data_IF_684490378030
#
_entry.id   IF_684490378030
#
_cell.length_a   1.000
_cell.length_b   1.000
_cell.length_c   1.000
_cell.angle_alpha   90.00
_cell.angle_beta   90.00
_cell.angle_gamma   90.00
#
_symmetry.space_group_name_H-M   'P 1'
#
loop_
_entity.id
_entity.type
_entity.pdbx_description
1 polymer ?
#
# COMPACT_ATOMS: atom_id res chain seq x y z
N UNK A 1 -30.69 21.67 1.54
CA UNK A 1 -30.66 20.29 0.67
C UNK A 1 -29.10 19.73 1.21
N UNK A 2 -29.12 18.49 1.52
CA UNK A 2 -27.44 17.87 1.60
C UNK A 2 -26.92 17.60 0.16
N UNK A 3 -25.92 17.43 -0.24
CA UNK A 3 -25.03 16.80 -1.18
C UNK A 3 -24.52 15.94 -0.84
N UNK A 4 -24.12 14.72 -1.79
CA UNK A 4 -23.31 13.67 -1.64
C UNK A 4 -21.60 14.18 -0.97
N UNK A 5 -20.97 15.21 -1.32
CA UNK A 5 -19.76 15.91 -0.40
C UNK A 5 -19.64 16.11 1.02
N UNK A 6 -21.35 16.87 1.60
CA UNK A 6 -21.32 17.03 2.76
C UNK A 6 -22.28 15.88 3.77
N UNK A 7 -22.65 14.80 2.73
CA UNK A 7 -23.70 13.91 3.67
C UNK A 7 -22.68 13.10 4.41
N UNK A 8 -21.68 12.45 3.95
CA UNK A 8 -20.85 11.63 4.62
C UNK A 8 -20.00 12.09 6.09
N UNK A 9 -19.36 13.99 6.00
CA UNK A 9 -19.37 14.68 6.81
C UNK A 9 -20.63 14.94 8.05
N UNK A 10 -21.73 14.45 7.75
CA UNK A 10 -23.10 15.05 8.59
C UNK A 10 -22.81 14.10 10.02
N UNK A 11 -23.26 14.89 10.91
CA UNK A 11 -23.60 14.39 12.50
C UNK A 11 -24.40 13.00 12.11
N UNK A 12 -25.11 12.96 11.51
CA UNK A 12 -26.43 12.29 11.73
C UNK A 12 -26.16 10.41 10.80
N UNK A 13 -24.61 10.70 9.80
CA UNK A 13 -24.16 9.54 9.21
C UNK A 13 -23.41 9.54 10.07
N UNK A 14 -22.65 9.97 10.88
CA UNK A 14 -21.33 9.75 11.95
C UNK A 14 -22.54 8.88 12.73
N UNK A 15 -23.70 9.54 13.85
CA UNK A 15 -24.44 8.79 14.42
C UNK A 15 -24.90 7.77 13.54
N UNK A 16 -25.41 7.32 12.66
CA UNK A 16 -26.02 6.33 12.65
C UNK A 16 -25.05 5.09 11.86
N UNK A 17 -24.42 5.22 11.62
CA UNK A 17 -22.82 4.33 11.74
C UNK A 17 -22.51 3.79 13.32
N UNK A 18 -21.96 4.50 14.16
CA UNK A 18 -21.76 4.43 15.53
C UNK A 18 -22.83 3.77 15.97
N UNK A 19 -24.20 4.14 15.71
CA UNK A 19 -25.33 3.02 16.27
C UNK A 19 -25.78 1.66 15.45
N UNK A 20 -25.15 1.50 14.28
CA UNK A 20 -25.22 -0.44 13.45
C UNK A 20 -24.27 -0.54 13.98
N UNK A 21 -22.78 -0.28 14.57
CA UNK A 21 -21.85 -0.76 14.28
C UNK A 21 -22.24 -1.45 16.50
N UNK A 22 -22.67 -0.43 17.02
CA UNK A 22 -23.17 -1.17 18.05
C UNK A 22 -23.93 -2.45 18.58
N UNK A 23 -24.84 -2.16 17.22
CA UNK A 23 -25.79 -2.99 16.94
C UNK A 23 -25.77 -4.09 16.32
N UNK A 24 -24.32 -4.32 15.59
CA UNK A 24 -24.15 -5.65 14.66
C UNK A 24 -22.73 -6.00 15.70
N UNK A 25 -22.15 -5.77 16.67
CA UNK A 25 -21.20 -6.71 17.71
C UNK A 25 -21.68 -8.31 17.19
N UNK A 26 -20.70 -9.21 18.02
CA UNK A 26 -20.70 -10.77 17.91
C UNK A 26 -20.78 -10.86 19.21
N UNK A 27 -21.13 -11.98 19.50
CA UNK A 27 -21.18 -12.96 20.82
C UNK A 27 -19.29 -11.95 21.57
N UNK A 28 -18.28 -11.68 21.06
CA UNK A 28 -17.32 -11.76 21.66
C UNK A 28 -16.95 -10.04 21.64
N UNK A 29 -18.11 -8.95 21.79
CA UNK A 29 -17.90 -7.83 21.11
C UNK A 29 -17.60 -7.19 20.43
N UNK A 30 -17.43 -7.88 19.21
CA UNK A 30 -16.39 -7.15 18.04
C UNK A 30 -17.25 -7.14 16.81
N UNK A 31 -16.99 -6.19 16.34
CA UNK A 31 -17.39 -5.58 14.77
C UNK A 31 -17.03 -6.48 13.86
N UNK A 32 -17.99 -7.03 12.75
CA UNK A 32 -17.45 -8.36 12.05
C UNK A 32 -17.35 -7.44 10.82
N UNK A 33 -16.18 -7.29 9.59
CA UNK A 33 -16.48 -6.93 8.17
C UNK A 33 -17.42 -7.87 7.59
N UNK A 34 -18.37 -7.60 6.93
CA UNK A 34 -19.40 -7.66 6.93
C UNK A 34 -19.25 -8.50 4.88
N UNK A 35 -17.89 -8.06 3.90
CA UNK A 35 -17.50 -8.25 2.72
C UNK A 35 -16.51 -9.26 3.28
N UNK A 36 -15.62 -9.41 4.37
CA UNK A 36 -14.50 -10.82 4.32
C UNK A 36 -14.69 -11.21 5.44
N UNK A 37 -15.68 -11.16 6.20
CA UNK A 37 -16.02 -11.82 7.86
C UNK A 37 -14.85 -11.79 8.49
N UNK A 38 -14.07 -11.12 8.51
CA UNK A 38 -13.01 -10.63 9.59
C UNK A 38 -13.41 -9.54 10.94
N UNK A 39 -12.76 -9.67 11.88
CA UNK A 39 -13.10 -8.63 12.76
C UNK A 39 -12.44 -7.56 12.61
N UNK A 40 -13.05 -6.34 12.85
CA UNK A 40 -12.43 -5.08 12.68
C UNK A 40 -12.31 -4.49 13.57
N UNK A 41 -10.68 -4.60 14.08
CA UNK A 41 -9.88 -4.15 15.00
C UNK A 41 -9.83 -2.56 15.88
N UNK A 42 -9.81 -1.93 14.66
CA UNK A 42 -9.55 -0.32 14.74
C UNK A 42 -11.13 0.80 14.41
N UNK A 43 -11.25 1.44 15.42
CA UNK A 43 -12.16 2.38 14.80
C UNK A 43 -12.72 2.76 13.49
N UNK A 44 -10.94 3.45 13.08
CA UNK A 44 -11.05 4.29 11.86
C UNK A 44 -10.98 3.10 10.57
N UNK A 45 -10.55 2.13 11.13
CA UNK A 45 -10.94 1.12 9.55
C UNK A 45 -12.02 0.89 9.28
N UNK A 46 -13.68 1.38 10.31
CA UNK A 46 -14.26 0.65 10.38
C UNK A 46 -15.36 1.76 9.09
N UNK A 47 -15.67 1.10 8.19
CA UNK A 47 -16.22 2.12 7.15
C UNK A 47 -18.01 1.70 7.15
N UNK A 48 -18.89 2.36 7.04
CA UNK A 48 -19.91 2.19 6.40
C UNK A 48 -20.26 2.63 5.23
N UNK A 49 -20.81 1.35 4.02
CA UNK A 49 -20.89 1.35 3.33
C UNK A 49 -22.36 1.37 2.58
N UNK A 50 -22.69 1.92 1.38
CA UNK A 50 -24.04 2.23 1.35
C UNK A 50 -24.21 0.67 -0.05
N UNK A 51 -25.02 0.00 0.29
CA UNK A 51 -25.50 -0.98 -1.25
C UNK A 51 -26.19 -0.60 -1.99
N UNK A 52 -27.38 0.50 -1.95
CA UNK A 52 -27.30 0.98 -2.55
C UNK A 52 -26.75 2.50 -2.79
N UNK A 53 -25.95 2.67 -3.76
CA UNK A 53 -25.30 3.80 -3.75
C UNK A 53 -26.36 5.02 -3.60
N UNK A 54 -25.28 5.74 -3.03
CA UNK A 54 -26.05 7.14 -3.17
C UNK A 54 -26.01 8.06 -4.41
N UNK A 55 -26.86 9.07 -4.67
CA UNK A 55 -26.56 9.69 -5.81
C UNK A 55 -27.19 11.24 -5.47
N UNK A 56 -26.97 11.95 -6.04
CA UNK A 56 -27.50 13.64 -5.57
C UNK A 56 -29.22 13.65 -5.44
N UNK A 57 -30.02 12.65 -6.08
CA UNK A 57 -31.03 12.46 -6.19
C UNK A 57 -31.43 11.99 -5.16
N UNK A 58 -31.21 10.84 -4.29
CA UNK A 58 -31.74 9.77 -2.97
C UNK A 58 -30.74 10.24 -1.99
N UNK A 59 -29.68 11.10 -1.86
CA UNK A 59 -28.82 11.42 -0.69
C UNK A 59 -29.63 12.19 0.79
N UNK A 60 -31.00 12.59 0.20
CA UNK A 60 -32.00 13.53 0.70
C UNK A 60 -33.12 12.40 1.45
N UNK A 61 -33.42 11.43 0.64
CA UNK A 61 -34.12 10.32 1.13
C UNK A 61 -33.41 9.02 2.18
N UNK A 62 -34.12 9.39 3.47
CA UNK A 62 -33.54 8.97 4.43
C UNK A 62 -33.61 7.34 4.82
N UNK A 63 -34.83 7.09 4.23
CA UNK A 63 -35.21 5.68 3.79
C UNK A 63 -34.13 4.61 3.47
N UNK A 64 -33.29 5.80 2.34
CA UNK A 64 -32.26 5.07 1.53
C UNK A 64 -30.72 5.44 2.48
N UNK A 65 -30.44 6.75 2.54
CA UNK A 65 -29.26 7.47 3.31
C UNK A 65 -28.67 6.91 4.71
N UNK A 66 -29.93 7.00 5.40
CA UNK A 66 -29.43 6.28 6.83
C UNK A 66 -30.33 5.48 7.35
N UNK A 67 -30.39 4.28 6.11
CA UNK A 67 -31.13 2.85 6.42
C UNK A 67 -30.39 2.00 7.41
N UNK A 68 -29.99 1.32 7.73
CA UNK A 68 -29.63 0.57 8.49
C UNK A 68 -29.27 -0.10 7.60
N UNK A 69 -30.50 -1.22 6.77
CA UNK A 69 -30.43 -2.48 6.32
C UNK A 69 -29.64 -1.88 4.54
N UNK A 70 -29.48 -0.95 4.37
CA UNK A 70 -29.07 -0.09 3.19
C UNK A 70 -26.79 0.17 3.71
N UNK A 71 -26.53 -0.16 5.01
CA UNK A 71 -25.58 -0.17 5.21
C UNK A 71 -24.47 -1.37 5.75
N UNK A 72 -23.34 -1.21 5.39
CA UNK A 72 -22.54 -2.43 5.56
C UNK A 72 -21.66 -2.08 6.15
N UNK A 73 -20.87 -2.91 7.54
CA UNK A 73 -19.67 -2.56 7.90
C UNK A 73 -18.60 -2.93 7.44
N UNK A 74 -17.89 -2.07 6.64
CA UNK A 74 -16.51 -2.64 6.14
C UNK A 74 -15.42 -2.18 6.28
N UNK A 75 -13.87 -3.30 6.27
CA UNK A 75 -12.94 -2.57 6.44
C UNK A 75 -12.74 -1.51 5.49
N UNK A 76 -12.07 -0.43 5.69
CA UNK A 76 -11.48 0.26 4.23
C UNK A 76 -10.73 -0.18 3.75
N UNK A 77 -9.38 -1.23 3.48
CA UNK A 77 -9.44 -1.96 2.12
C UNK A 77 -10.53 -2.87 1.70
N UNK A 78 -11.62 -3.16 2.78
CA UNK A 78 -12.57 -4.39 1.89
C UNK A 78 -13.53 -3.22 1.03
N UNK A 79 -13.97 -2.22 1.75
CA UNK A 79 -14.49 -0.81 1.22
C UNK A 79 -13.96 -0.70 0.10
N UNK A 80 -13.29 -0.37 -0.46
CA UNK A 80 -12.09 -0.19 -1.49
C UNK A 80 -12.12 -0.80 -2.78
N UNK A 81 -12.48 -2.51 -2.33
CA UNK A 81 -12.22 -3.67 -3.22
C UNK A 81 -13.67 -3.86 -4.06
N UNK A 82 -14.82 -3.17 -2.66
CA UNK A 82 -16.28 -2.94 -3.41
C UNK A 82 -16.44 -2.22 -4.58
N UNK A 83 -15.63 -1.01 -4.10
CA UNK A 83 -15.53 -0.01 -5.37
C UNK A 83 -15.36 -0.19 -6.63
N UNK A 84 -14.32 -0.54 -6.25
CA UNK A 84 -13.60 -1.34 -7.88
C UNK A 84 -14.10 -2.24 -8.88
N UNK A 85 -14.71 -3.27 -8.11
CA UNK A 85 -15.73 -3.91 -8.40
C UNK A 85 -16.93 -3.07 -9.43
N UNK A 86 -17.17 -1.86 -8.82
CA UNK A 86 -18.23 -1.38 -9.64
C UNK A 86 -17.64 -0.09 -10.43
N UNK A 87 -16.49 -0.60 -11.38
CA UNK A 87 -15.36 0.26 -12.60
C UNK A 87 -14.66 1.04 -11.91
N UNK A 88 -13.92 1.18 -10.93
CA UNK A 88 -13.26 1.86 -10.83
C UNK A 88 -12.21 1.63 -11.32
N UNK A 89 -11.17 1.97 -11.99
CA UNK A 89 -9.69 1.47 -12.65
C UNK A 89 -9.10 0.84 -11.28
N UNK A 90 -8.92 -0.61 -11.51
CA UNK A 90 -7.94 -1.28 -10.70
C UNK A 90 -6.83 -0.69 -10.51
N UNK A 91 -6.60 -0.43 -8.99
CA UNK A 91 -5.27 0.01 -8.73
C UNK A 91 -4.47 -0.92 -8.59
N UNK A 92 -3.18 -1.08 -9.27
CA UNK A 92 -2.57 -2.02 -9.28
C UNK A 92 -1.53 -1.31 -8.51
N UNK A 93 -0.65 -2.62 -7.61
CA UNK A 93 0.24 -2.52 -6.92
C UNK A 93 1.28 -3.84 -7.22
N UNK A 94 2.75 -3.39 -7.44
CA UNK A 94 3.39 -3.73 -7.87
C UNK A 94 4.81 -3.82 -6.74
N UNK A 95 5.26 -5.34 -6.89
CA UNK A 95 6.65 -4.95 -5.82
C UNK A 95 7.37 -5.48 -6.73
N UNK A 96 8.68 -4.58 -6.87
CA UNK A 96 9.86 -4.62 -7.60
C UNK A 96 10.59 -4.86 -6.87
N UNK A 97 11.43 -6.13 -7.17
CA UNK A 97 12.60 -6.33 -6.23
C UNK A 97 13.95 -7.25 -6.83
N UNK A 98 14.51 -7.37 -6.44
CA UNK A 98 15.93 -7.84 -7.27
C UNK A 98 16.97 -7.20 -6.06
N UNK A 99 18.35 -7.61 -6.68
CA UNK A 99 19.61 -7.61 -5.98
C UNK A 99 20.10 -5.93 -5.91
N UNK A 100 20.49 -6.03 -5.13
CA UNK A 100 21.07 -4.01 -5.60
C UNK A 100 21.84 -4.25 -6.91
N UNK A 101 21.54 -2.70 -7.19
CA UNK A 101 21.66 -1.92 -8.84
C UNK A 101 21.79 -2.76 -10.23
N UNK A 102 20.46 -3.75 -9.58
CA UNK A 102 19.56 -4.05 -10.95
C UNK A 102 19.29 -3.54 -11.95
N UNK A 103 19.30 -2.23 -11.22
CA UNK A 103 18.25 -0.95 -11.79
C UNK A 103 16.86 -1.21 -11.91
N UNK A 104 16.21 -1.52 -10.71
CA UNK A 104 15.04 -1.59 -10.27
C UNK A 104 14.04 -0.17 -10.68
N UNK A 105 14.77 0.64 -9.81
CA UNK A 105 14.74 1.84 -10.39
C UNK A 105 13.66 2.45 -11.72
N UNK A 106 14.92 2.19 -12.51
CA UNK A 106 15.16 2.84 -13.80
C UNK A 106 14.36 1.54 -14.51
N UNK A 107 13.64 0.45 -14.10
CA UNK A 107 12.60 -0.12 -14.63
C UNK A 107 11.41 0.67 -14.17
N UNK A 108 10.95 0.91 -12.94
CA UNK A 108 9.79 2.05 -12.27
C UNK A 108 9.40 2.82 -13.33
N UNK A 109 10.92 3.81 -13.17
CA UNK A 109 10.85 5.20 -14.40
C UNK A 109 10.18 5.07 -15.57
N UNK A 110 10.28 3.79 -16.22
CA UNK A 110 10.23 3.59 -17.42
C UNK A 110 8.45 2.86 -17.93
N UNK A 111 8.13 2.15 -16.61
CA UNK A 111 7.25 1.71 -16.51
C UNK A 111 5.73 2.73 -16.37
N UNK A 112 6.32 3.51 -15.03
CA UNK A 112 5.02 4.11 -14.32
C UNK A 112 4.68 5.51 -15.06
N UNK A 113 3.57 5.84 -15.00
CA UNK A 113 2.74 6.68 -15.61
C UNK A 113 2.40 7.85 -14.84
N UNK A 114 1.75 9.37 -15.01
CA UNK A 114 2.38 10.59 -14.67
C UNK A 114 1.39 10.23 -13.48
N UNK A 115 0.95 10.50 -11.97
CA UNK A 115 0.26 10.21 -10.87
C UNK A 115 0.29 8.81 -10.04
N UNK A 116 1.22 7.99 -11.14
CA UNK A 116 1.42 6.66 -9.64
C UNK A 116 1.89 7.21 -8.92
N UNK A 117 2.34 6.00 -7.73
CA UNK A 117 2.66 5.74 -6.72
C UNK A 117 3.84 4.94 -6.73
N UNK A 118 5.15 6.15 -5.68
CA UNK A 118 6.76 5.01 -6.01
C UNK A 118 6.94 5.00 -4.20
N UNK A 119 6.97 3.86 -3.70
CA UNK A 119 7.62 3.59 -1.98
C UNK A 119 9.01 2.87 -2.73
N UNK A 120 10.03 4.11 -2.30
CA UNK A 120 11.38 3.95 -2.55
C UNK A 120 12.02 4.30 -1.26
N UNK A 121 12.92 3.89 -0.55
CA UNK A 121 13.10 3.70 0.75
C UNK A 121 14.49 4.78 0.20
N UNK A 122 15.14 4.64 -0.41
CA UNK A 122 16.60 5.49 -0.86
C UNK A 122 16.11 7.12 -1.14
N UNK A 123 14.58 7.13 -2.54
CA UNK A 123 14.19 8.32 -2.50
C UNK A 123 13.20 8.52 -1.08
N UNK A 124 12.98 8.36 -0.22
CA UNK A 124 12.68 8.72 1.42
C UNK A 124 13.89 9.01 2.14
N UNK A 125 15.02 8.40 2.00
CA UNK A 125 16.24 9.10 2.70
C UNK A 125 16.82 10.28 1.85
N UNK A 126 16.52 10.64 0.87
CA UNK A 126 17.04 11.81 -0.51
C UNK A 126 15.95 13.14 0.39
N UNK A 127 14.87 12.39 0.46
CA UNK A 127 13.54 13.32 1.09
C UNK A 127 14.19 14.08 2.44
N UNK A 128 14.49 13.62 3.27
CA UNK A 128 14.28 13.40 4.89
C UNK A 128 15.39 14.28 4.83
N UNK A 129 16.56 13.91 3.95
CA UNK A 129 18.09 14.80 4.89
C UNK A 129 18.07 15.54 4.13
N UNK A 130 17.92 15.77 2.48
CA UNK A 130 18.36 16.88 1.73
C UNK A 130 19.65 16.62 1.13
N UNK A 131 20.38 15.24 1.25
CA UNK A 131 21.69 15.05 0.74
C UNK A 131 21.09 13.82 -0.42
N UNK A 132 22.59 13.12 -0.87
CA UNK A 132 22.41 12.38 -2.31
C UNK A 132 21.70 11.08 -1.38
N UNK A 133 20.83 10.66 -2.36
CA UNK A 133 19.81 9.33 -1.77
C UNK A 133 20.94 8.35 -0.57
N UNK A 134 22.01 8.25 -1.23
CA UNK A 134 22.73 7.06 -0.78
C UNK A 134 23.55 7.94 0.40
N UNK A 135 23.66 8.82 1.43
CA UNK A 135 24.40 9.08 1.94
C UNK A 135 22.86 9.27 3.20
N UNK A 136 23.29 7.87 4.11
CA UNK A 136 22.10 7.41 4.66
C UNK A 136 22.64 8.13 6.23
N UNK A 137 22.27 9.26 6.99
CA UNK A 137 22.73 9.68 8.01
C UNK A 137 22.26 8.64 9.15
N UNK A 138 23.16 7.70 9.94
CA UNK A 138 22.13 7.20 11.33
C UNK A 138 20.92 7.72 12.13
N UNK A 139 21.27 8.88 12.03
CA UNK A 139 20.30 9.88 13.12
C UNK A 139 19.14 9.70 12.77
N UNK A 140 18.89 9.95 10.86
CA UNK A 140 17.57 9.82 10.51
C UNK A 140 16.86 8.84 10.25
N UNK A 141 17.66 7.52 10.72
CA UNK A 141 17.22 5.91 10.33
C UNK A 141 15.88 6.17 10.62
N UNK A 142 15.23 5.91 11.89
CA UNK A 142 13.88 5.91 12.93
C UNK A 142 13.06 6.91 11.92
N UNK A 143 13.05 8.05 11.70
CA UNK A 143 12.08 8.52 11.21
C UNK A 143 11.81 8.52 9.58
N UNK A 144 12.92 7.96 8.62
CA UNK A 144 13.43 7.23 7.32
C UNK A 144 12.22 5.79 7.15
N UNK A 145 12.49 5.15 8.22
CA UNK A 145 11.54 4.11 8.40
C UNK A 145 10.21 4.28 8.78
N UNK A 146 9.97 4.91 9.28
CA UNK A 146 8.60 5.52 10.16
C UNK A 146 7.42 5.97 8.73
N UNK A 147 8.13 6.95 8.09
CA UNK A 147 7.89 7.29 6.67
C UNK A 147 7.30 6.51 5.63
N UNK A 148 8.58 5.37 5.48
CA UNK A 148 8.51 4.15 4.73
C UNK A 148 7.05 3.26 4.83
N UNK A 149 7.30 3.14 6.45
CA UNK A 149 5.63 2.26 7.08
C UNK A 149 5.01 2.68 7.05
N UNK A 150 4.14 4.53 6.45
CA UNK A 150 3.38 5.19 6.35
C UNK A 150 2.91 5.26 5.00
N UNK A 151 4.18 4.94 4.03
CA UNK A 151 3.71 4.79 2.56
C UNK A 151 3.30 3.53 2.54
N UNK A 152 3.92 2.75 2.98
CA UNK A 152 3.06 1.37 2.58
C UNK A 152 1.70 1.18 3.20
N UNK A 153 1.81 1.65 4.85
CA UNK A 153 -0.23 1.37 4.90
C UNK A 153 -0.97 2.67 4.10
N UNK A 154 -0.52 3.34 3.47
CA UNK A 154 -1.37 4.30 2.61
C UNK A 154 -1.55 3.61 1.02
N UNK A 155 -0.31 2.70 0.67
CA UNK A 155 -0.94 1.62 -0.23
C UNK A 155 -1.26 0.61 -0.15
N UNK A 156 -1.62 -0.02 1.25
CA UNK A 156 -2.48 -1.10 2.02
C UNK A 156 -3.80 -0.38 2.07
N UNK A 157 -4.45 0.76 2.03
CA UNK A 157 -5.39 1.35 2.73
C UNK A 157 -6.37 1.58 1.10
N UNK A 158 -4.96 1.93 0.05
CA UNK A 158 -5.61 2.34 -1.13
C UNK A 158 -5.91 4.05 -0.93
N UNK A 159 -5.17 4.75 -0.32
CA UNK A 159 -5.39 6.15 0.07
C UNK A 159 -4.76 6.78 -1.68
N UNK A 160 -5.78 8.00 -1.62
CA UNK A 160 -4.98 8.90 -2.80
C UNK A 160 -5.56 8.37 -4.21
N UNK A 161 -5.74 8.94 -4.73
CA UNK A 161 -6.13 8.67 -6.81
C UNK A 161 -5.13 8.31 -7.78
N UNK A 162 -3.88 7.44 -7.08
CA UNK A 162 -3.31 6.68 -8.24
C UNK A 162 -3.72 5.52 -8.98
N UNK A 163 -3.15 5.23 -10.10
CA UNK A 163 -3.65 4.09 -10.88
C UNK A 163 -2.64 2.89 -10.63
N UNK A 164 -1.59 2.96 -9.99
CA UNK A 164 -0.19 1.53 -9.97
C UNK A 164 0.32 2.46 -8.68
N UNK A 165 1.04 1.45 -8.24
CA UNK A 165 1.84 1.96 -6.90
C UNK A 165 3.04 0.59 -6.93
N UNK A 166 4.22 1.27 -6.93
CA UNK A 166 5.35 0.36 -7.35
C UNK A 166 6.44 0.34 -5.64
N UNK A 167 6.42 -0.63 -5.20
CA UNK A 167 7.00 -0.78 -4.16
C UNK A 167 8.31 -1.63 -4.36
N UNK A 168 9.22 -0.42 -4.52
CA UNK A 168 10.79 -1.17 -4.82
C UNK A 168 12.24 -1.34 -3.72
N UNK A 169 12.27 -2.26 -3.34
CA UNK A 169 13.02 -2.99 -2.21
C UNK A 169 14.27 -4.18 -3.14
N UNK A 170 15.32 -4.97 -2.11
CA UNK A 170 16.08 -5.96 -2.31
C UNK A 170 14.65 -7.41 -1.77
N UNK A 171 14.42 -7.39 -0.96
CA UNK A 171 13.25 -8.61 -0.80
C UNK A 171 13.79 -9.60 -1.56
N UNK A 172 15.19 -9.96 -0.96
CA UNK A 172 15.52 -11.81 -0.98
C UNK A 172 14.96 -13.02 -0.68
N UNK A 173 14.23 -12.91 0.45
CA UNK A 173 13.61 -13.52 0.91
C UNK A 173 12.09 -14.28 0.44
N UNK A 174 11.73 -15.09 0.13
CA UNK A 174 10.23 -15.43 -0.46
C UNK A 174 9.15 -15.18 0.33
N UNK A 175 9.28 -15.47 1.53
CA UNK A 175 7.92 -15.60 2.74
C UNK A 175 7.81 -14.17 3.05
N UNK A 176 9.06 -12.96 3.04
CA UNK A 176 8.95 -11.61 2.68
C UNK A 176 8.23 -10.65 2.00
N UNK A 177 8.50 -11.63 0.52
CA UNK A 177 7.55 -11.39 -0.73
C UNK A 177 5.97 -11.67 -0.80
N UNK A 178 6.19 -12.88 -0.39
CA UNK A 178 4.58 -13.42 -0.21
C UNK A 178 3.80 -12.72 0.99
N UNK A 179 4.20 -12.62 2.05
CA UNK A 179 3.76 -11.23 2.76
C UNK A 179 3.04 -10.49 2.37
N UNK A 180 4.12 -9.82 2.01
CA UNK A 180 4.03 -8.14 1.02
C UNK A 180 3.04 -8.13 0.41
N UNK A 181 3.14 -9.29 -1.01
CA UNK A 181 2.35 -9.31 -2.00
C UNK A 181 0.88 -10.22 -1.56
N UNK A 182 0.81 -10.57 -0.41
CA UNK A 182 -0.59 -11.27 0.18
C UNK A 182 -1.75 -9.87 1.00
N UNK A 183 -0.49 -8.95 1.41
CA UNK A 183 -1.18 -7.57 2.20
C UNK A 183 -1.60 -6.99 1.42
N UNK A 184 -0.47 -6.28 0.29
CA UNK A 184 -1.10 -5.47 -0.85
C UNK A 184 -1.48 -6.15 -1.55
N UNK A 185 -2.37 -7.23 -2.22
CA UNK A 185 -2.64 -7.83 -3.15
C UNK A 185 -1.66 -7.23 -4.46
N UNK A 186 -0.12 -7.03 -4.36
CA UNK A 186 0.60 -7.09 -4.90
C UNK A 186 1.23 -7.80 -6.30
N UNK A 187 1.48 -7.82 -7.27
CA UNK A 187 2.01 -8.74 -8.29
C UNK A 187 3.54 -8.05 -8.14
N UNK A 188 4.09 -9.52 -8.14
CA UNK A 188 5.80 -9.44 -8.10
C UNK A 188 6.60 -9.39 -9.25
N UNK A 189 7.38 -8.30 -9.53
CA UNK A 189 8.37 -8.12 -10.09
C UNK A 189 9.57 -8.39 -10.14
N UNK A 190 10.36 -9.55 -10.52
CA UNK A 190 11.66 -9.30 -10.28
C UNK A 190 12.65 -8.92 -11.18
N UNK A 191 13.65 -7.83 -10.84
CA UNK A 191 14.73 -6.96 -11.72
C UNK A 191 15.96 -8.23 -11.66
N UNK A 192 16.41 -8.73 -12.66
CA UNK A 192 17.37 -10.00 -12.92
C UNK A 192 18.21 -8.87 -13.12
N UNK A 193 19.31 -9.07 -12.34
CA UNK A 193 20.99 -9.22 -12.48
C UNK A 193 21.72 -10.20 -11.96
N UNK A 194 22.97 -10.24 -12.47
CA UNK A 194 23.85 -11.38 -12.11
C UNK A 194 24.76 -10.64 -10.62
N UNK A 195 24.87 -11.28 -10.02
CA UNK A 195 26.20 -10.66 -9.02
C UNK A 195 27.43 -10.08 -9.83
N UNK A 196 27.90 -10.33 -10.57
CA UNK A 196 29.24 -9.75 -11.52
C UNK A 196 28.64 -8.94 -12.02
N UNK A 197 27.56 -8.41 -13.03
CA UNK A 197 26.92 -6.88 -13.50
C UNK A 197 26.65 -5.91 -12.33
N UNK A 198 25.68 -6.72 -11.07
CA UNK A 198 25.98 -5.81 -10.05
C UNK A 198 27.44 -4.79 -9.82
N UNK A 199 28.29 -5.96 -9.62
CA UNK A 199 29.81 -5.84 -8.74
C UNK A 199 30.63 -4.84 -9.83
N UNK A 200 30.07 -4.85 -11.15
CA UNK A 200 30.57 -3.93 -12.12
C UNK A 200 30.05 -3.02 -12.25
N UNK A 201 28.40 -2.20 -12.24
CA UNK A 201 28.11 -1.32 -12.27
C UNK A 201 28.36 -0.26 -11.09
N UNK A 202 28.77 -1.29 -9.67
CA UNK A 202 29.21 -0.37 -8.68
C UNK A 202 30.34 0.34 -8.88
N UNK A 203 31.13 -0.74 -9.07
CA UNK A 203 32.67 -0.13 -9.30
C UNK A 203 32.65 1.25 -10.65
N UNK A 204 31.81 1.48 -11.76
CA UNK A 204 31.79 2.07 -12.29
C UNK A 204 30.90 3.69 -12.06
N UNK A 205 30.51 3.36 -10.42
CA UNK A 205 29.38 3.97 -10.32
C UNK A 205 30.40 5.19 -9.34
N UNK A 206 29.93 6.81 -10.16
CA UNK A 206 30.70 7.91 -9.27
C UNK A 206 29.59 8.27 -8.46
N UNK A 207 28.78 7.70 -7.65
CA UNK A 207 27.89 8.29 -6.59
C UNK A 207 28.33 8.45 -5.35
N UNK A 208 27.75 8.95 -4.42
CA UNK A 208 27.78 8.93 -3.23
C UNK A 208 28.30 7.37 -2.31
N UNK A 209 27.49 6.25 -3.28
CA UNK A 209 27.99 4.80 -2.75
C UNK A 209 29.13 4.70 -1.70
N UNK A 210 29.01 3.96 -0.44
CA UNK A 210 30.37 3.45 -0.05
C UNK A 210 30.62 1.89 -0.69
N UNK A 211 31.54 2.21 -1.64
CA UNK A 211 31.39 0.56 -2.38
C UNK A 211 31.72 -0.64 -1.22
N UNK A 212 32.21 -0.62 -0.36
CA UNK A 212 32.56 -1.97 0.81
C UNK A 212 31.63 -2.21 0.70
N UNK A 213 30.60 -1.14 1.76
CA UNK A 213 29.10 -1.28 1.83
C UNK A 213 28.31 -2.23 0.99
N UNK A 214 28.57 -1.90 -0.33
CA UNK A 214 27.26 -2.12 -0.86
C UNK A 214 28.12 -3.13 -1.94
N UNK A 215 28.96 -3.92 -2.00
CA UNK A 215 29.75 -4.73 -2.33
C UNK A 215 29.19 -6.20 -0.81
N UNK A 216 28.86 -5.63 0.54
CA UNK A 216 28.72 -6.66 1.21
C UNK A 216 26.85 -7.03 0.58
N UNK A 217 26.81 -6.01 0.71
CA UNK A 217 24.92 -5.88 0.33
C UNK A 217 24.25 -6.39 -0.95
N UNK A 218 25.17 -6.38 -2.11
CA UNK A 218 25.11 -7.51 -3.23
C UNK A 218 25.31 -9.11 -2.91
N UNK A 219 26.63 -9.24 -1.63
CA UNK A 219 26.68 -10.54 -1.44
C UNK A 219 25.53 -11.42 -0.44
N UNK A 220 25.45 -10.45 0.09
CA UNK A 220 24.62 -10.79 1.28
C UNK A 220 23.06 -11.16 0.58
N UNK A 221 22.35 -9.85 -0.58
CA UNK A 221 21.43 -10.33 -1.25
C UNK A 221 21.50 -12.13 -2.23
N UNK A 222 22.56 -12.08 -2.70
CA UNK A 222 22.74 -13.07 -3.37
C UNK A 222 22.56 -14.71 -2.80
N UNK A 223 23.12 -14.37 -1.62
CA UNK A 223 23.13 -15.58 -0.58
C UNK A 223 21.82 -15.78 0.02
N UNK A 224 20.75 -15.19 0.19
CA UNK A 224 19.77 -15.06 0.90
C UNK A 224 18.62 -15.21 0.18
N UNK A 225 19.16 -14.59 -1.27
CA UNK A 225 17.70 -15.00 -2.11
C UNK A 225 17.51 -16.42 -2.57
N UNK A 226 15.47 -16.64 -2.64
CA UNK A 226 15.18 -17.53 -2.60
C UNK A 226 14.34 -17.27 -3.60
N UNK A 227 14.37 -18.45 -4.92
CA UNK A 227 14.04 -18.11 -5.95
C UNK A 227 12.05 -18.20 -5.57
N UNK A 228 11.19 -18.20 -6.54
CA UNK A 228 9.90 -18.36 -6.51
C UNK A 228 9.44 -20.02 -6.89
N UNK A 229 8.62 -20.88 -5.95
CA UNK A 229 8.32 -22.18 -6.18
C UNK A 229 7.98 -22.39 -7.28
N UNK A 230 7.48 -21.70 -8.05
CA UNK A 230 7.18 -22.07 -9.63
C UNK A 230 8.18 -21.77 -10.55
N UNK A 231 9.61 -21.47 -10.43
CA UNK A 231 10.51 -21.37 -11.44
C UNK A 231 11.51 -22.82 -11.69
N UNK A 232 11.28 -23.73 -11.03
CA UNK A 232 11.98 -25.17 -11.46
C UNK A 232 11.00 -25.66 -12.55
#
# INVERSE_FOLDING_TARGET
>A
MRTLSNFYQSREWRKTVRLIRLQRLNENGQTICEYCGKPIVKDYDCIGHHIEHLTEENVNDVMVSLNPGNIQLVHHVCHNRIHEKLGSKERQVYLVYGPPLAGKRTYVDKAMSKGDLIVDIDSIWECVSGLSRYEKPPRLKAVVFAMHKALIESVRYRQGKWSNAYIIGGYPLQGERERLTKELGAREILVRATKEECLNRLEVSEDARNKTDWTRFIEEWFERYAPPLDEN
#
